data_IF_185352720060
#
_entry.id   IF_185352720060
#
_cell.length_a   1.000
_cell.length_b   1.000
_cell.length_c   1.000
_cell.angle_alpha   90.00
_cell.angle_beta   90.00
_cell.angle_gamma   90.00
#
_symmetry.space_group_name_H-M   'P 1'
#
loop_
_entity.id
_entity.type
_entity.pdbx_description
1 polymer ?
#
# COMPACT_ATOMS: atom_id res chain seq x y z
N UNK A 1 24.93 -21.80 -40.46
CA UNK A 1 25.39 -20.71 -39.71
C UNK A 1 24.71 -19.24 -40.35
N UNK A 2 23.35 -19.73 -39.73
CA UNK A 2 22.31 -18.81 -40.01
C UNK A 2 22.29 -17.77 -38.82
N UNK A 3 22.55 -16.84 -38.25
CA UNK A 3 22.05 -15.53 -37.40
C UNK A 3 20.93 -15.07 -37.45
N UNK A 4 20.14 -15.62 -36.81
CA UNK A 4 18.82 -14.93 -36.63
C UNK A 4 18.67 -13.98 -35.48
N UNK A 5 18.85 -12.46 -35.94
CA UNK A 5 18.77 -11.26 -35.02
C UNK A 5 17.33 -11.33 -34.22
N UNK A 6 17.38 -11.72 -33.14
CA UNK A 6 15.55 -11.97 -33.10
C UNK A 6 15.97 -10.16 -32.72
N UNK A 7 14.72 -9.67 -33.07
CA UNK A 7 14.13 -7.96 -32.80
C UNK A 7 13.83 -8.09 -31.96
N UNK A 8 14.47 -6.83 -31.41
CA UNK A 8 13.50 -6.01 -30.03
C UNK A 8 12.37 -5.25 -30.28
N UNK A 9 11.33 -6.46 -29.53
CA UNK A 9 10.16 -6.03 -29.60
C UNK A 9 10.01 -5.25 -28.10
N UNK A 10 10.25 -4.05 -28.04
CA UNK A 10 10.40 -3.13 -27.40
C UNK A 10 8.92 -2.28 -27.61
N UNK A 11 7.63 -2.47 -27.02
CA UNK A 11 6.32 -1.97 -27.55
C UNK A 11 6.64 -0.79 -25.66
N UNK A 12 6.64 -0.09 -26.35
CA UNK A 12 5.95 1.50 -25.64
C UNK A 12 6.16 1.36 -24.05
N UNK A 13 7.24 1.64 -23.45
CA UNK A 13 7.39 1.95 -22.62
C UNK A 13 6.25 3.65 -22.15
N UNK A 14 5.10 4.26 -21.65
CA UNK A 14 4.97 5.13 -21.87
C UNK A 14 5.31 5.85 -20.67
N UNK A 15 6.34 6.95 -20.89
CA UNK A 15 6.63 7.74 -20.15
C UNK A 15 6.43 8.17 -18.81
N UNK A 16 6.09 7.42 -17.45
CA UNK A 16 5.53 7.97 -16.27
C UNK A 16 5.13 8.63 -15.90
N UNK A 17 3.94 9.45 -16.49
CA UNK A 17 3.27 10.53 -16.61
C UNK A 17 2.68 10.55 -14.95
N UNK A 18 3.64 11.77 -14.53
CA UNK A 18 3.75 11.83 -12.93
C UNK A 18 4.57 12.01 -12.15
N UNK A 19 4.35 12.31 -10.74
CA UNK A 19 5.68 12.58 -9.74
C UNK A 19 5.99 10.91 -9.60
N UNK A 20 7.64 10.79 -9.93
CA UNK A 20 8.19 9.10 -9.55
C UNK A 20 8.03 8.64 -8.24
N UNK A 21 7.40 7.88 -7.76
CA UNK A 21 7.46 7.21 -6.31
C UNK A 21 8.26 5.69 -5.90
N UNK A 22 8.59 5.63 -4.90
CA UNK A 22 9.04 3.95 -4.45
C UNK A 22 7.92 3.47 -3.69
N UNK A 23 7.78 2.33 -4.09
CA UNK A 23 7.06 1.42 -3.46
C UNK A 23 7.43 0.58 -2.11
N UNK A 24 7.11 0.63 -1.02
CA UNK A 24 7.50 0.64 0.09
C UNK A 24 7.35 -1.14 0.40
N UNK A 25 6.87 -1.66 -0.15
CA UNK A 25 7.27 -3.11 -0.49
C UNK A 25 8.57 -4.02 -1.08
N UNK A 26 9.35 -3.37 -2.08
CA UNK A 26 9.96 -4.03 -3.38
C UNK A 26 11.00 -3.03 -2.79
N UNK A 27 11.06 -1.33 -2.67
CA UNK A 27 11.52 -0.29 -3.31
C UNK A 27 12.14 0.03 -4.06
N UNK A 28 10.81 -0.52 -5.55
CA UNK A 28 11.72 -0.18 -6.87
C UNK A 28 10.73 1.57 -7.18
N UNK A 29 11.17 2.16 -7.82
CA UNK A 29 10.50 3.25 -8.32
C UNK A 29 9.68 3.23 -9.59
N UNK A 30 8.58 3.70 -9.95
CA UNK A 30 7.65 3.97 -10.54
C UNK A 30 6.45 5.05 -10.64
N UNK A 31 6.02 5.48 -11.54
CA UNK A 31 4.70 6.58 -11.84
C UNK A 31 3.81 6.26 -10.51
N UNK A 32 3.61 7.62 -9.86
CA UNK A 32 2.34 7.45 -8.83
C UNK A 32 1.25 6.69 -9.45
N UNK A 33 1.24 6.95 -10.83
CA UNK A 33 0.02 6.24 -11.05
C UNK A 33 -0.44 4.77 -11.25
N UNK A 34 1.35 4.29 -11.94
CA UNK A 34 1.37 2.75 -11.67
C UNK A 34 1.12 1.97 -9.73
N UNK A 35 1.06 2.83 -8.84
CA UNK A 35 1.25 2.74 -7.37
C UNK A 35 -0.19 2.92 -6.78
N UNK A 36 -0.31 2.07 -6.20
CA UNK A 36 -1.44 2.50 -4.57
C UNK A 36 -1.10 3.28 -3.82
N UNK A 37 -1.94 4.68 -3.54
CA UNK A 37 -1.78 4.85 -2.78
C UNK A 37 -2.44 4.67 -1.21
N UNK A 38 -1.76 4.30 0.25
CA UNK A 38 -2.49 3.77 1.31
C UNK A 38 -2.46 5.04 2.23
N UNK A 39 -2.98 4.93 3.10
CA UNK A 39 -2.84 5.88 4.20
C UNK A 39 -3.82 5.48 5.16
N UNK A 40 -3.38 5.71 6.57
CA UNK A 40 -4.44 5.43 7.79
C UNK A 40 -5.70 6.44 7.94
N UNK A 41 -6.65 5.39 8.23
CA UNK A 41 -8.21 5.78 8.32
C UNK A 41 -7.95 6.95 8.88
N UNK A 42 -8.30 7.70 8.12
CA UNK A 42 -8.55 9.67 9.17
C UNK A 42 -9.37 9.76 9.93
N UNK A 43 -10.66 9.21 10.33
CA UNK A 43 -10.98 8.87 11.23
C UNK A 43 -10.00 8.19 12.93
N UNK A 44 -9.03 7.64 12.20
CA UNK A 44 -8.20 6.57 13.11
C UNK A 44 -6.70 7.97 13.74
N UNK A 45 -7.05 9.15 12.83
CA UNK A 45 -5.49 10.03 12.92
C UNK A 45 -6.15 11.17 14.06
N UNK A 46 -5.82 10.95 15.40
CA UNK A 46 -6.21 11.91 16.22
C UNK A 46 -7.77 11.55 17.48
N UNK A 47 -8.29 10.58 16.86
CA UNK A 47 -8.73 9.64 17.63
C UNK A 47 -8.10 8.47 18.11
N UNK A 48 -7.46 8.46 18.72
CA UNK A 48 -6.43 6.93 19.52
C UNK A 48 -8.06 6.88 19.98
N UNK A 49 -8.31 5.11 19.61
CA UNK A 49 -9.13 4.77 20.69
C UNK A 49 -9.15 4.90 21.97
N UNK A 50 -9.84 5.12 23.09
CA UNK A 50 -9.66 5.52 24.41
C UNK A 50 -9.72 3.85 24.71
N UNK A 51 -8.77 3.62 26.09
CA UNK A 51 -8.41 2.43 26.56
C UNK A 51 -9.51 1.45 26.43
N UNK A 52 -10.73 1.87 27.15
CA UNK A 52 -12.20 1.38 27.29
C UNK A 52 -12.47 1.07 25.30
N UNK A 53 -12.60 1.76 24.55
CA UNK A 53 -13.53 1.28 23.51
C UNK A 53 -11.71 0.75 22.73
N UNK A 54 -10.83 0.15 23.03
CA UNK A 54 -10.16 -0.30 22.32
C UNK A 54 -10.25 -1.94 23.32
N UNK A 55 -10.54 -1.85 24.47
CA UNK A 55 -11.05 -3.28 24.93
C UNK A 55 -12.10 -3.83 24.48
N UNK A 56 -13.52 -2.88 24.06
CA UNK A 56 -14.39 -3.42 23.69
C UNK A 56 -14.24 -3.72 22.56
N UNK A 57 -13.80 -3.08 21.66
CA UNK A 57 -13.18 -3.85 20.15
C UNK A 57 -12.76 -5.23 20.19
N UNK A 58 -11.84 -5.18 21.11
CA UNK A 58 -11.23 -6.47 21.12
C UNK A 58 -12.10 -7.63 21.52
N UNK A 59 -12.68 -7.52 22.86
CA UNK A 59 -14.01 -8.10 22.90
C UNK A 59 -15.02 -8.18 22.23
N UNK A 60 -15.45 -7.64 21.26
CA UNK A 60 -16.06 -7.42 20.06
C UNK A 60 -15.43 -8.25 18.68
N UNK A 61 -14.54 -8.55 18.57
CA UNK A 61 -13.56 -9.20 17.47
C UNK A 61 -13.30 -8.45 16.19
N UNK A 62 -12.96 -6.61 16.62
CA UNK A 62 -12.38 -5.76 15.87
C UNK A 62 -11.21 -5.86 15.80
N UNK A 63 -9.98 -5.30 15.43
CA UNK A 63 -9.11 -5.27 15.04
C UNK A 63 -8.08 -4.71 16.00
N UNK A 64 -7.29 -4.99 17.09
CA UNK A 64 -6.23 -4.48 17.67
C UNK A 64 -5.49 -3.23 17.22
N UNK A 65 -5.36 -3.05 15.76
CA UNK A 65 -4.50 -2.58 15.20
C UNK A 65 -4.91 -1.10 14.41
N UNK A 66 -4.82 -0.35 14.39
CA UNK A 66 -5.59 0.85 13.21
C UNK A 66 -5.32 0.45 11.83
N UNK A 67 -6.38 0.65 10.66
CA UNK A 67 -6.61 -0.06 9.83
C UNK A 67 -5.87 1.15 8.71
N UNK A 68 -5.08 0.50 7.69
CA UNK A 68 -4.22 1.13 6.95
C UNK A 68 -5.70 0.70 5.35
N UNK A 69 -5.57 1.90 4.69
CA UNK A 69 -6.65 1.85 3.52
C UNK A 69 -6.56 2.22 2.55
N UNK A 70 -6.31 1.04 1.11
CA UNK A 70 -6.71 1.58 -0.18
C UNK A 70 -6.75 3.19 -0.30
N UNK A 71 -6.03 3.82 -1.05
CA UNK A 71 -6.60 5.15 -2.06
C UNK A 71 -6.09 5.09 -2.99
N UNK A 72 -7.06 4.73 -4.42
CA UNK A 72 -6.62 4.10 -5.13
C UNK A 72 -6.92 5.64 -6.13
N UNK A 73 -7.75 6.70 -5.29
CA UNK A 73 -7.48 7.73 -6.33
C UNK A 73 -6.83 8.79 -6.17
N UNK A 74 -6.07 8.92 -5.15
CA UNK A 74 -5.15 9.50 -4.38
C UNK A 74 -5.79 10.86 -3.80
N UNK A 75 -7.06 10.70 -3.02
CA UNK A 75 -8.01 11.57 -2.76
C UNK A 75 -8.03 11.51 -0.82
N UNK A 76 -7.51 10.53 -0.56
CA UNK A 76 -7.82 10.77 1.03
C UNK A 76 -6.75 11.70 1.69
N UNK A 77 -7.27 12.42 2.65
CA UNK A 77 -6.61 13.17 3.45
C UNK A 77 -5.43 12.86 4.22
N UNK A 78 -4.17 13.28 5.00
CA UNK A 78 -3.27 12.71 5.56
C UNK A 78 -1.99 11.97 5.04
N UNK A 79 -1.18 11.60 5.78
CA UNK A 79 0.20 10.68 5.01
C UNK A 79 0.09 9.94 4.83
N UNK A 80 0.26 9.52 3.56
CA UNK A 80 -0.16 8.47 2.67
C UNK A 80 1.70 7.53 2.32
N UNK A 81 1.37 6.35 2.09
CA UNK A 81 2.23 5.78 1.44
C UNK A 81 2.00 5.10 -0.17
N UNK A 82 3.01 4.72 -0.46
CA UNK A 82 2.97 3.88 -2.31
C UNK A 82 3.39 2.84 -2.12
N UNK A 83 2.63 1.71 -2.61
CA UNK A 83 2.73 0.39 -3.10
C UNK A 83 2.66 -0.46 -4.16
N UNK A 84 3.39 -1.41 -4.94
CA UNK A 84 2.49 -1.92 -6.12
C UNK A 84 1.22 -2.65 -6.16
N UNK A 85 0.47 -2.63 -7.19
CA UNK A 85 -1.13 -3.23 -6.71
C UNK A 85 -0.50 -4.66 -6.76
N UNK A 86 0.33 -5.29 -6.10
CA UNK A 86 0.42 -6.74 -6.13
C UNK A 86 0.74 -7.33 -5.25
N UNK A 87 0.23 -8.35 -5.04
CA UNK A 87 0.03 -8.82 -3.55
C UNK A 87 1.57 -9.66 -2.80
N UNK A 88 2.57 -9.95 -4.03
CA UNK A 88 4.24 -9.98 -3.09
C UNK A 88 4.49 -8.63 -2.84
N UNK A 89 4.59 -7.60 -3.18
CA UNK A 89 4.72 -5.98 -2.26
C UNK A 89 3.80 -6.18 -1.17
N UNK A 90 2.66 -6.31 -0.76
CA UNK A 90 1.82 -6.48 0.35
C UNK A 90 2.58 -6.97 1.52
N UNK A 91 2.82 -8.41 0.71
CA UNK A 91 3.73 -9.56 1.54
C UNK A 91 5.06 -8.23 2.46
N UNK A 92 5.88 -8.12 0.88
CA UNK A 92 7.28 -7.35 1.66
C UNK A 92 6.90 -6.59 2.93
N UNK A 93 6.16 -5.30 2.48
CA UNK A 93 5.30 -4.43 3.23
C UNK A 93 5.19 -4.73 4.81
N UNK A 94 4.48 -5.98 5.02
CA UNK A 94 4.11 -6.29 5.87
C UNK A 94 5.13 -6.77 7.17
N UNK A 95 6.20 -8.01 6.10
CA UNK A 95 7.16 -8.19 6.89
C UNK A 95 8.06 -7.54 7.13
N UNK A 96 8.77 -6.06 6.45
CA UNK A 96 9.68 -5.53 6.85
C UNK A 96 9.08 -4.43 7.56
N UNK A 97 7.58 -4.54 8.07
CA UNK A 97 7.21 -3.36 9.28
C UNK A 97 6.84 -2.25 8.18
N UNK A 98 7.09 -1.94 7.01
CA UNK A 98 7.02 -0.78 6.03
C UNK A 98 5.96 0.04 6.50
N UNK A 99 4.77 -0.60 6.84
CA UNK A 99 3.60 0.26 7.20
C UNK A 99 3.70 1.48 8.19
N UNK A 100 4.02 1.17 9.21
CA UNK A 100 4.24 2.25 9.92
C UNK A 100 5.21 2.78 10.28
N UNK A 101 6.63 2.51 9.28
CA UNK A 101 7.87 3.46 9.41
C UNK A 101 7.30 4.67 8.07
N UNK A 102 6.63 4.09 6.67
CA UNK A 102 6.13 4.97 6.11
C UNK A 102 4.86 5.81 6.49
N UNK A 103 4.31 5.69 6.89
CA UNK A 103 2.88 6.35 7.44
C UNK A 103 3.19 7.40 8.96
N UNK A 104 4.52 6.53 9.51
CA UNK A 104 5.14 7.03 10.53
C UNK A 104 4.09 7.45 11.73
N UNK A 105 3.16 6.36 11.89
CA UNK A 105 2.34 6.18 13.21
C UNK A 105 2.89 5.29 14.26
N UNK A 106 2.71 5.97 15.47
CA UNK A 106 3.18 4.68 16.58
C UNK A 106 2.52 3.79 17.07
N UNK A 107 1.43 3.38 16.59
CA UNK A 107 0.87 2.13 17.13
C UNK A 107 0.80 1.14 15.88
N UNK A 108 -0.02 -0.05 16.21
CA UNK A 108 -0.15 -1.06 15.68
C UNK A 108 -0.51 -0.93 14.30
N UNK A 109 -0.40 -1.16 13.17
CA UNK A 109 -1.74 -0.82 11.95
C UNK A 109 -2.23 -2.13 11.13
N UNK A 110 -3.31 -2.53 11.02
CA UNK A 110 -3.47 -3.58 10.52
C UNK A 110 -3.67 -3.20 8.64
N UNK A 111 -3.26 -4.00 7.88
CA UNK A 111 -2.79 -3.68 6.52
C UNK A 111 -3.95 -5.04 5.55
N UNK A 112 -4.75 -5.58 6.62
CA UNK A 112 -5.75 -5.99 6.20
C UNK A 112 -6.87 -5.86 5.04
N UNK A 113 -6.70 -4.75 4.96
CA UNK A 113 -7.89 -4.19 3.94
C UNK A 113 -7.31 -3.56 2.59
N UNK A 114 -5.65 -3.40 2.63
CA UNK A 114 -4.99 -2.97 1.38
C UNK A 114 -4.95 -4.55 0.84
N UNK A 115 -4.59 -5.91 1.41
CA UNK A 115 -4.37 -6.93 1.24
C UNK A 115 -5.76 -7.28 0.15
N UNK A 116 -6.74 -7.65 1.10
CA UNK A 116 -8.25 -7.85 0.24
C UNK A 116 -8.27 -6.82 -0.80
N UNK A 117 -7.61 -5.74 -1.02
CA UNK A 117 -8.13 -4.89 -2.26
C UNK A 117 -7.59 -4.94 -3.30
N UNK A 118 -6.50 -5.67 -2.65
CA UNK A 118 -5.13 -5.88 -3.97
C UNK A 118 -5.59 -7.17 -4.52
N UNK A 119 -5.91 -8.16 -3.69
CA UNK A 119 -6.17 -9.48 -4.07
C UNK A 119 -7.38 -9.89 -5.15
N UNK A 120 -8.45 -8.57 -4.89
CA UNK A 120 -9.53 -8.00 -5.32
C UNK A 120 -8.90 -7.82 -7.21
N UNK A 121 -7.66 -7.25 -7.59
CA UNK A 121 -7.17 -7.13 -8.83
C UNK A 121 -6.72 -8.10 -9.46
N UNK A 122 -6.74 -8.83 -9.36
CA UNK A 122 -6.30 -10.17 -9.87
C UNK A 122 -7.05 -11.40 -10.86
N UNK A 123 -8.28 -10.57 -10.61
CA UNK A 123 -9.41 -11.36 -11.63
C UNK A 123 -9.48 -11.03 -12.92
#
# INVERSE_FOLDING_TARGET
MVVRTSTAAELGQSVPSGAIRTCIGCRQRAAAAELLRVVVAPDAIGKAPRPEDMRERIASGGPAALPVVPDPRHRAPGRGAWLHRDPECVELAERRRAFARALRVPVALDPSPVREYVAGLTR
#
